data_IF_343410291603
#
_entry.id   IF_343410291603
#
_cell.length_a   1.000
_cell.length_b   1.000
_cell.length_c   1.000
_cell.angle_alpha   90.00
_cell.angle_beta   90.00
_cell.angle_gamma   90.00
#
_symmetry.space_group_name_H-M   'P 1'
#
loop_
_entity.id
_entity.type
_entity.pdbx_description
1 polymer ?
#
# COMPACT_ATOMS: atom_id res chain seq x y z
N UNK A 1 -14.12 17.15 -13.55
CA UNK A 1 -14.97 16.35 -12.54
C UNK A 1 -16.30 15.57 -12.83
N UNK A 2 -17.37 16.33 -13.43
CA UNK A 2 -18.62 16.36 -13.88
C UNK A 2 -18.98 17.29 -15.24
N UNK A 3 -19.68 17.14 -15.69
CA UNK A 3 -20.06 17.77 -17.10
C UNK A 3 -21.20 19.28 -16.01
N UNK A 4 -20.72 20.83 -16.13
CA UNK A 4 -20.96 21.67 -15.68
C UNK A 4 -20.67 21.70 -14.30
N UNK A 5 -19.93 20.71 -14.03
CA UNK A 5 -19.72 20.89 -12.46
C UNK A 5 -18.94 22.26 -12.06
N UNK A 6 -17.91 23.01 -13.18
CA UNK A 6 -17.64 24.66 -12.72
C UNK A 6 -18.78 25.36 -11.91
N UNK A 7 -20.39 24.98 -12.33
CA UNK A 7 -21.45 25.93 -12.14
C UNK A 7 -22.28 25.21 -10.70
N UNK A 8 -21.67 24.21 -9.92
CA UNK A 8 -22.26 23.52 -8.95
C UNK A 8 -21.60 23.29 -7.78
N UNK A 9 -22.03 24.58 -6.70
CA UNK A 9 -21.06 24.28 -5.68
C UNK A 9 -21.06 23.47 -4.57
N UNK A 10 -19.55 22.75 -4.36
CA UNK A 10 -19.85 21.86 -3.19
C UNK A 10 -20.35 22.16 -1.94
N UNK A 11 -21.53 21.46 -1.62
CA UNK A 11 -21.82 20.94 -0.41
C UNK A 11 -21.81 19.95 0.78
N UNK A 12 -22.65 20.23 1.75
CA UNK A 12 -22.15 18.91 2.91
C UNK A 12 -23.05 17.76 2.36
N UNK A 13 -23.87 18.17 1.44
CA UNK A 13 -25.20 16.82 0.75
C UNK A 13 -24.24 16.13 -0.34
N UNK A 14 -23.06 17.11 -0.99
CA UNK A 14 -22.94 16.53 -2.61
C UNK A 14 -20.92 15.95 -2.23
N UNK A 15 -20.16 16.82 -0.93
CA UNK A 15 -19.09 16.61 -0.82
C UNK A 15 -18.61 14.68 -1.00
N UNK A 16 -19.08 13.77 -0.58
CA UNK A 16 -18.80 12.62 -1.21
C UNK A 16 -18.42 12.48 -2.84
N UNK A 17 -19.55 13.06 -3.22
CA UNK A 17 -19.34 12.49 -4.89
C UNK A 17 -18.40 13.59 -4.92
N UNK A 18 -18.34 14.78 -4.55
CA UNK A 18 -16.53 15.44 -4.63
C UNK A 18 -15.22 14.59 -4.98
N UNK A 19 -15.23 13.87 -3.58
CA UNK A 19 -14.00 13.55 -3.18
C UNK A 19 -14.10 12.46 -3.71
N UNK A 20 -15.14 11.48 -4.30
CA UNK A 20 -15.20 10.20 -4.68
C UNK A 20 -14.42 10.94 -6.58
N UNK A 21 -14.74 11.84 -7.28
CA UNK A 21 -14.66 12.41 -8.57
C UNK A 21 -13.52 12.99 -8.14
N UNK A 22 -12.86 13.33 -7.77
CA UNK A 22 -11.09 14.18 -7.20
C UNK A 22 -10.47 13.23 -7.36
N UNK A 23 -11.42 12.10 -6.49
CA UNK A 23 -9.56 11.29 -6.16
C UNK A 23 -9.87 10.13 -7.55
N UNK A 24 -10.47 9.94 -8.67
CA UNK A 24 -10.22 9.45 -9.54
C UNK A 24 -9.86 10.01 -10.66
N UNK A 25 -10.17 11.53 -10.69
CA UNK A 25 -9.59 12.57 -11.51
C UNK A 25 -7.78 12.56 -11.06
N UNK A 26 -7.41 13.06 -10.09
CA UNK A 26 -6.04 12.85 -9.30
C UNK A 26 -5.35 11.42 -9.90
N UNK A 27 -5.69 10.40 -9.79
CA UNK A 27 -5.00 8.50 -9.92
C UNK A 27 -5.13 9.18 -11.68
N UNK A 28 -5.85 9.69 -12.50
CA UNK A 28 -5.55 9.18 -14.24
C UNK A 28 -5.63 10.26 -15.01
N UNK A 29 -5.74 11.23 -14.47
CA UNK A 29 -5.39 12.58 -15.26
C UNK A 29 -3.47 12.43 -15.46
N UNK A 30 -3.95 12.54 -17.25
CA UNK A 30 -2.15 12.59 -18.05
C UNK A 30 -1.83 11.77 -18.27
N UNK A 31 -2.01 10.34 -17.47
CA UNK A 31 -1.82 9.01 -17.76
C UNK A 31 -2.81 7.72 -17.81
N UNK A 32 -3.97 8.01 -18.19
CA UNK A 32 -5.31 7.26 -18.58
C UNK A 32 -5.18 6.72 -20.10
N UNK A 33 -4.47 6.59 -20.75
CA UNK A 33 -4.24 5.98 -21.95
C UNK A 33 -2.80 5.23 -21.83
N UNK A 34 -2.07 5.66 -21.27
CA UNK A 34 -1.00 4.66 -20.72
C UNK A 34 -1.38 3.61 -19.78
N UNK A 35 -1.73 3.63 -19.02
CA UNK A 35 -2.37 2.67 -17.79
C UNK A 35 -3.64 1.93 -18.59
N UNK A 36 -4.45 2.55 -19.63
CA UNK A 36 -5.36 1.85 -20.07
C UNK A 36 -4.67 0.66 -21.24
N UNK A 37 -3.28 1.16 -21.70
CA UNK A 37 -2.53 0.52 -22.82
C UNK A 37 -1.62 -0.50 -22.18
N UNK A 38 -1.51 -0.03 -21.06
CA UNK A 38 -0.75 -1.23 -19.65
C UNK A 38 -1.89 -2.30 -19.34
N UNK A 39 -2.71 -2.29 -18.78
CA UNK A 39 -3.92 -3.11 -18.46
C UNK A 39 -4.32 -4.18 -19.70
N UNK A 40 -4.62 -3.49 -20.59
CA UNK A 40 -4.98 -4.41 -21.82
C UNK A 40 -3.89 -5.13 -22.35
N UNK A 41 -2.32 -4.96 -22.33
CA UNK A 41 -1.45 -5.52 -22.48
C UNK A 41 -1.11 -6.83 -21.22
N UNK A 42 -1.37 -6.63 -20.08
CA UNK A 42 -1.55 -7.17 -19.13
C UNK A 42 -2.88 -8.45 -19.29
N UNK A 43 -4.24 -7.89 -19.42
CA UNK A 43 -5.38 -8.60 -19.32
C UNK A 43 -4.90 -10.25 -20.70
N UNK A 44 -4.13 -9.71 -21.69
CA UNK A 44 -3.91 -10.41 -22.77
C UNK A 44 -3.00 -11.68 -22.63
N UNK A 45 -2.18 -11.86 -21.82
CA UNK A 45 -1.85 -12.31 -21.18
C UNK A 45 -2.36 -13.51 -19.71
N UNK A 46 -2.52 -12.31 -19.14
CA UNK A 46 -3.15 -13.04 -17.72
C UNK A 46 -4.80 -12.71 -18.04
N UNK A 47 -5.96 -13.74 -18.20
CA UNK A 47 -6.57 -13.45 -17.84
C UNK A 47 -7.75 -12.53 -16.55
N UNK A 48 -8.28 -11.45 -16.42
CA UNK A 48 -8.52 -10.55 -15.98
C UNK A 48 -9.46 -11.44 -14.50
N UNK A 49 -10.28 -12.49 -14.79
CA UNK A 49 -10.98 -13.42 -13.94
C UNK A 49 -10.06 -14.04 -12.62
N UNK A 50 -8.88 -14.57 -13.62
CA UNK A 50 -8.06 -15.13 -12.39
C UNK A 50 -7.62 -13.99 -11.39
N UNK A 51 -7.58 -12.68 -11.50
CA UNK A 51 -7.01 -11.88 -10.97
C UNK A 51 -8.18 -11.15 -10.03
N UNK A 52 -9.67 -11.50 -10.29
CA UNK A 52 -10.63 -11.40 -9.26
C UNK A 52 -10.69 -11.69 -7.77
N UNK A 53 -9.70 -13.17 -7.69
CA UNK A 53 -10.01 -13.30 -6.14
C UNK A 53 -8.65 -12.79 -5.51
N UNK A 54 -7.88 -11.97 -6.01
CA UNK A 54 -6.85 -11.14 -5.23
C UNK A 54 -7.77 -9.79 -4.52
N UNK A 55 -6.94 -9.02 -3.66
CA UNK A 55 -6.99 -7.78 -3.09
C UNK A 55 -5.78 -6.72 -3.89
N UNK A 56 -5.13 -5.75 -4.02
CA UNK A 56 -3.81 -5.15 -4.61
C UNK A 56 -2.90 -5.42 -3.94
N UNK A 57 -2.65 -5.85 -2.33
CA UNK A 57 -1.80 -6.12 -1.58
C UNK A 57 -1.07 -7.79 -1.83
N UNK A 58 -2.32 -8.87 -2.12
CA UNK A 58 -2.12 -10.08 -2.64
C UNK A 58 -1.63 -10.03 -3.93
N UNK A 59 -2.08 -9.36 -5.14
CA UNK A 59 -1.30 -9.08 -6.61
C UNK A 59 -0.06 -8.42 -6.51
N UNK A 60 0.43 -7.62 -5.52
CA UNK A 60 1.68 -7.04 -5.29
C UNK A 60 2.79 -7.82 -4.85
N UNK A 61 2.22 -8.63 -3.73
CA UNK A 61 2.73 -10.14 -3.21
C UNK A 61 3.03 -10.98 -4.39
N UNK A 62 2.13 -11.34 -5.21
CA UNK A 62 2.55 -12.82 -6.88
C UNK A 62 3.35 -11.94 -7.05
N UNK A 63 3.16 -10.51 -7.64
CA UNK A 63 4.55 -9.85 -8.70
C UNK A 63 5.42 -10.04 -8.13
N UNK A 64 5.86 -9.51 -6.73
CA UNK A 64 6.96 -9.18 -6.14
C UNK A 64 7.90 -10.08 -5.45
N UNK A 65 7.26 -10.91 -5.46
CA UNK A 65 7.35 -12.34 -4.28
C UNK A 65 7.57 -12.15 -3.35
N UNK A 66 7.49 -13.10 -2.01
CA UNK A 66 8.06 -12.97 -0.64
C UNK A 66 9.63 -13.33 -0.47
N UNK A 67 9.79 -11.80 -0.06
CA UNK A 67 11.38 -11.68 0.60
C UNK A 67 11.25 -12.49 1.94
N UNK A 68 12.61 -12.66 2.56
CA UNK A 68 12.91 -12.81 4.04
C UNK A 68 13.46 -11.49 5.04
N UNK A 69 12.01 -11.43 5.64
CA UNK A 69 12.45 -9.94 6.43
C UNK A 69 13.25 -10.09 8.38
N UNK A 70 14.33 -9.43 7.81
CA UNK A 70 15.01 -9.14 9.25
C UNK A 70 14.53 -8.64 10.09
N UNK A 71 13.49 -9.51 11.02
CA UNK A 71 13.11 -8.53 12.07
C UNK A 71 13.70 -7.99 12.81
N UNK A 72 15.72 -8.44 13.14
CA UNK A 72 16.41 -7.64 14.00
C UNK A 72 16.44 -6.09 13.68
N UNK A 73 17.02 -6.67 12.40
CA UNK A 73 17.16 -5.08 11.48
C UNK A 73 16.10 -3.91 11.16
N UNK A 74 14.86 -4.66 11.50
CA UNK A 74 13.35 -3.94 11.19
C UNK A 74 13.51 -3.22 13.02
N UNK A 75 13.41 -4.20 14.01
CA UNK A 75 13.69 -3.67 15.20
C UNK A 75 14.72 -2.38 15.83
N UNK A 76 15.79 -2.60 15.19
CA UNK A 76 17.13 -1.79 14.95
C UNK A 76 17.16 -0.26 14.85
N UNK A 77 16.13 -0.24 13.19
CA UNK A 77 15.76 1.44 12.77
C UNK A 77 14.41 1.56 13.01
N UNK A 78 13.61 0.98 13.75
CA UNK A 78 12.24 1.67 14.71
C UNK A 78 12.51 2.71 15.36
N UNK A 79 12.31 3.57 15.06
CA UNK A 79 12.11 5.18 16.14
C UNK A 79 10.41 5.08 16.87
N UNK A 80 10.37 4.90 18.21
CA UNK A 80 9.34 4.77 19.07
C UNK A 80 9.05 6.37 19.62
N UNK A 81 7.80 6.57 19.17
CA UNK A 81 7.13 8.02 20.02
C UNK A 81 6.10 7.65 20.93
N UNK A 82 6.26 8.32 22.23
CA UNK A 82 5.20 8.33 23.20
C UNK A 82 5.68 6.88 24.50
N UNK A 83 6.87 6.31 24.16
CA UNK A 83 7.19 5.01 24.17
C UNK A 83 8.56 4.63 24.12
N UNK A 84 8.61 3.98 25.01
CA UNK A 84 9.73 3.07 24.92
C UNK A 84 9.93 1.96 24.82
N UNK A 85 11.83 1.13 24.77
CA UNK A 85 11.66 -0.38 24.17
C UNK A 85 11.33 -1.08 25.26
N UNK A 86 11.46 -0.51 26.43
CA UNK A 86 10.82 -1.43 27.48
C UNK A 86 9.38 -1.24 28.19
N UNK A 87 8.51 -0.28 27.32
CA UNK A 87 6.79 -0.50 27.17
C UNK A 87 6.44 -1.67 27.07
N UNK A 88 5.29 -2.55 27.70
CA UNK A 88 4.64 -3.56 27.60
C UNK A 88 4.24 -3.87 25.79
N UNK A 89 3.47 -2.34 25.36
CA UNK A 89 3.40 -2.79 24.00
C UNK A 89 4.36 -2.98 22.92
N UNK A 90 5.17 -2.10 23.19
CA UNK A 90 6.41 -2.77 22.40
C UNK A 90 6.49 -4.16 22.59
N UNK A 91 7.38 -4.30 23.98
CA UNK A 91 7.69 -5.91 23.76
C UNK A 91 6.77 -7.03 23.15
N UNK A 92 5.17 -6.71 23.40
CA UNK A 92 4.37 -7.63 23.14
C UNK A 92 4.34 -7.29 21.60
N UNK A 93 4.51 -5.84 20.57
CA UNK A 93 4.49 -6.20 19.33
C UNK A 93 5.59 -6.77 18.71
N UNK A 94 7.02 -6.79 19.38
CA UNK A 94 7.49 -7.42 18.72
C UNK A 94 7.39 -8.93 18.94
N UNK A 95 7.23 -9.46 20.22
CA UNK A 95 6.76 -10.69 20.49
C UNK A 95 5.84 -11.68 18.85
N UNK A 96 4.81 -10.50 18.95
CA UNK A 96 4.20 -10.95 17.94
C UNK A 96 4.52 -10.86 16.11
N UNK A 97 5.25 -10.02 16.01
CA UNK A 97 6.20 -10.19 14.85
C UNK A 97 7.10 -10.96 14.48
N UNK A 98 7.83 -11.78 15.51
CA UNK A 98 9.28 -12.83 15.87
C UNK A 98 8.52 -14.20 15.36
N UNK A 99 6.72 -13.98 16.19
CA UNK A 99 5.69 -15.27 16.03
C UNK A 99 4.98 -15.06 14.23
N UNK A 100 5.05 -14.43 13.94
CA UNK A 100 4.52 -14.39 12.25
C UNK A 100 5.38 -15.00 10.95
N UNK A 101 4.40 -15.37 10.46
CA UNK A 101 5.66 -16.06 9.46
C UNK A 101 5.86 -15.37 7.73
N UNK A 102 6.47 -15.18 7.12
CA UNK A 102 7.04 -14.35 6.18
C UNK A 102 5.65 -13.34 5.68
N UNK A 103 4.67 -14.43 5.03
CA UNK A 103 3.31 -13.59 4.72
C UNK A 103 2.93 -12.62 5.72
N UNK A 104 2.69 -12.54 6.97
CA UNK A 104 1.99 -11.85 8.00
C UNK A 104 2.96 -10.62 7.97
N UNK A 105 4.34 -10.91 8.00
CA UNK A 105 5.31 -10.03 8.19
C UNK A 105 5.35 -8.96 6.89
N UNK A 106 5.02 -9.59 5.70
CA UNK A 106 4.74 -9.00 4.66
C UNK A 106 3.60 -8.11 4.67
N UNK A 107 2.86 -8.55 4.87
CA UNK A 107 1.34 -8.03 5.04
C UNK A 107 1.72 -6.57 6.12
N UNK A 108 2.05 -6.78 7.14
CA UNK A 108 1.99 -5.97 8.13
C UNK A 108 3.44 -4.64 7.86
N UNK A 109 4.51 -4.56 6.74
CA UNK A 109 5.18 -3.97 6.19
C UNK A 109 4.57 -3.22 5.10
N UNK A 110 3.51 -3.76 4.55
CA UNK A 110 2.62 -3.51 3.12
C UNK A 110 1.67 -2.56 4.06
N UNK A 111 1.31 -2.99 5.30
CA UNK A 111 0.49 -1.90 5.92
C UNK A 111 1.05 -0.57 6.43
N UNK A 112 1.90 -0.53 6.82
CA UNK A 112 2.79 0.40 7.69
C UNK A 112 3.51 1.35 6.41
N UNK A 113 4.12 0.58 5.26
CA UNK A 113 4.78 1.24 4.51
C UNK A 113 4.29 1.60 3.14
N UNK A 114 3.03 1.28 2.76
CA UNK A 114 3.15 0.40 1.64
C UNK A 114 3.50 -0.10 0.49
N UNK A 115 4.19 -1.05 1.01
CA UNK A 115 4.90 -2.03 -0.12
C UNK A 115 5.96 -3.49 0.85
N UNK A 116 5.73 -4.00 0.33
CA UNK A 116 5.82 -5.57 1.03
C UNK A 116 7.89 -5.38 1.43
N UNK A 117 7.97 -4.94 -0.07
CA UNK A 117 9.88 -4.76 0.45
C UNK A 117 10.77 -3.86 0.63
N UNK A 118 11.42 -4.52 1.29
CA UNK A 118 12.40 -3.46 2.07
C UNK A 118 13.87 -3.58 1.48
N UNK A 119 14.08 -2.00 1.39
CA UNK A 119 15.19 -1.45 0.30
C UNK A 119 16.64 -2.38 0.52
N UNK A 120 17.73 -2.57 -0.59
CA UNK A 120 18.74 -3.27 -0.08
C UNK A 120 19.58 -3.18 0.61
N UNK A 121 19.68 -1.84 1.25
CA UNK A 121 20.38 -1.20 2.17
C UNK A 121 19.22 -1.48 3.65
N UNK A 122 18.37 -2.05 3.53
CA UNK A 122 17.84 -2.46 4.90
C UNK A 122 16.87 -1.27 5.11
N UNK A 123 16.12 -1.45 6.67
CA UNK A 123 15.43 -0.99 7.25
C UNK A 123 15.89 0.55 7.80
N UNK A 124 17.28 0.46 7.69
CA UNK A 124 17.69 2.13 7.82
C UNK A 124 17.63 3.31 6.44
N UNK A 125 17.55 2.50 5.64
CA UNK A 125 17.34 3.01 4.16
C UNK A 125 15.86 3.49 3.56
N UNK A 126 15.11 3.46 4.64
CA UNK A 126 13.16 3.31 4.32
C UNK A 126 13.21 4.65 4.44
N UNK A 127 12.73 5.19 2.97
CA UNK A 127 12.10 6.70 2.53
C UNK A 127 10.64 6.43 2.84
N UNK A 128 10.09 7.77 3.01
CA UNK A 128 8.34 8.53 3.05
C UNK A 128 8.48 8.58 1.54
N UNK A 129 7.10 8.73 1.13
CA UNK A 129 6.88 9.09 -0.50
C UNK A 129 6.23 10.31 0.03
#
# INVERSE_FOLDING_TARGET
LKPNGKSIPVTEENKKEYVRLYVNWRFLRGIEAQFLALQKGFNEVIPQHLLKTFDEKELELIICGLGKIDVNDWKANTRLKHCTPDSNIVKWFWKAVELFDEERRARLLQFVTGSSRVPLQGFKALQGN
#
